data_IF_860322586412
#
_entry.id   IF_860322586412
#
_cell.length_a   1.000
_cell.length_b   1.000
_cell.length_c   1.000
_cell.angle_alpha   90.00
_cell.angle_beta   90.00
_cell.angle_gamma   90.00
#
_symmetry.space_group_name_H-M   'P 1'
#
loop_
_entity.id
_entity.type
_entity.pdbx_description
1 polymer ?
#
# COMPACT_ATOMS: atom_id res chain seq x y z
N UNK A 1 -20.38 55.56 20.35
CA UNK A 1 -21.85 55.85 19.98
C UNK A 1 -22.90 54.53 21.00
N UNK A 2 -22.62 53.47 21.06
CA UNK A 2 -23.23 52.20 21.88
C UNK A 2 -23.42 52.97 23.32
N UNK A 3 -22.81 53.59 24.31
CA UNK A 3 -23.56 53.84 25.55
C UNK A 3 -24.65 54.56 25.38
N UNK A 4 -24.94 55.54 24.88
CA UNK A 4 -26.18 56.40 24.54
C UNK A 4 -27.45 55.31 24.34
N UNK A 5 -27.42 54.62 23.55
CA UNK A 5 -28.45 53.38 23.08
C UNK A 5 -28.79 52.61 24.45
N UNK A 6 -27.96 52.00 24.91
CA UNK A 6 -28.12 50.92 26.46
C UNK A 6 -28.71 51.68 27.46
N UNK A 7 -28.58 53.01 27.32
CA UNK A 7 -29.43 53.78 28.60
C UNK A 7 -30.57 54.40 28.42
N UNK A 8 -30.91 53.84 27.33
CA UNK A 8 -32.50 54.26 26.88
C UNK A 8 -33.12 52.70 27.40
N UNK A 9 -32.70 52.00 27.47
CA UNK A 9 -33.12 50.26 27.53
C UNK A 9 -32.91 50.08 29.28
N UNK A 10 -32.72 50.73 30.31
CA UNK A 10 -32.59 50.86 31.03
C UNK A 10 -31.67 49.27 31.93
N UNK A 11 -30.97 49.32 31.39
CA UNK A 11 -29.79 47.64 31.53
C UNK A 11 -28.25 48.11 32.59
N UNK A 12 -28.42 47.85 33.52
CA UNK A 12 -26.85 47.64 34.38
C UNK A 12 -25.76 47.08 33.63
N UNK A 13 -24.35 47.74 34.12
CA UNK A 13 -23.42 47.63 33.76
C UNK A 13 -23.23 46.17 33.73
N UNK A 14 -23.54 44.93 34.29
CA UNK A 14 -23.24 43.94 34.39
C UNK A 14 -24.58 43.25 33.38
N UNK A 15 -25.67 43.44 33.10
CA UNK A 15 -26.92 42.86 32.53
C UNK A 15 -25.86 43.35 30.59
N UNK A 16 -25.56 44.52 30.29
CA UNK A 16 -24.52 44.31 29.14
C UNK A 16 -23.42 43.41 29.04
N UNK A 17 -22.55 43.14 30.22
CA UNK A 17 -21.56 41.72 29.45
C UNK A 17 -22.41 40.65 30.08
N UNK A 18 -23.21 40.56 30.25
CA UNK A 18 -23.54 39.14 30.18
C UNK A 18 -24.72 38.85 28.46
N UNK A 19 -25.44 40.29 28.07
CA UNK A 19 -25.74 40.46 26.88
C UNK A 19 -24.87 40.18 25.86
N UNK A 20 -23.51 40.85 26.20
CA UNK A 20 -22.25 40.53 24.94
C UNK A 20 -21.46 39.63 24.75
N UNK A 21 -21.85 38.73 26.12
CA UNK A 21 -21.09 37.55 26.36
C UNK A 21 -22.50 36.25 25.84
N UNK A 22 -23.34 36.35 25.96
CA UNK A 22 -24.78 35.78 25.01
C UNK A 22 -24.49 35.79 23.62
N UNK A 23 -24.56 37.09 23.22
CA UNK A 23 -24.59 37.34 21.96
C UNK A 23 -23.71 36.91 21.03
N UNK A 24 -21.84 36.59 21.88
CA UNK A 24 -21.25 36.26 21.43
C UNK A 24 -21.31 34.91 21.27
N UNK A 25 -21.70 34.44 22.02
CA UNK A 25 -21.87 32.84 22.00
C UNK A 25 -22.80 32.41 20.76
N UNK A 26 -23.98 33.04 20.37
CA UNK A 26 -25.24 32.96 19.73
C UNK A 26 -23.60 32.89 18.39
N UNK A 27 -23.29 33.87 17.94
CA UNK A 27 -22.71 34.46 16.88
C UNK A 27 -21.07 33.08 16.63
N UNK A 28 -20.85 32.44 17.41
CA UNK A 28 -19.58 31.80 17.25
C UNK A 28 -20.52 30.49 16.91
N UNK A 29 -21.71 30.58 17.39
CA UNK A 29 -22.33 29.00 16.92
C UNK A 29 -23.39 28.60 15.49
N UNK A 30 -23.26 30.26 15.69
CA UNK A 30 -23.58 30.54 14.18
C UNK A 30 -22.74 30.33 13.16
N UNK A 31 -21.40 30.80 13.55
CA UNK A 31 -20.09 30.61 12.52
C UNK A 31 -20.04 29.48 12.68
N UNK A 32 -19.98 28.44 13.59
CA UNK A 32 -19.34 27.04 13.46
C UNK A 32 -20.11 25.81 12.55
N UNK A 33 -21.68 25.98 12.64
CA UNK A 33 -22.48 25.92 11.89
C UNK A 33 -22.50 26.49 10.52
N UNK A 34 -22.06 27.59 9.65
CA UNK A 34 -21.88 28.24 8.55
C UNK A 34 -20.86 27.72 8.32
N UNK A 35 -19.57 27.49 8.88
CA UNK A 35 -18.57 26.71 8.68
C UNK A 35 -18.82 24.83 7.93
N UNK A 36 -19.42 24.69 8.73
CA UNK A 36 -19.88 22.79 8.52
C UNK A 36 -20.46 22.58 7.17
N UNK A 37 -21.59 23.89 6.78
CA UNK A 37 -22.70 23.69 5.67
C UNK A 37 -21.56 24.03 4.58
N UNK A 38 -20.65 25.09 4.88
CA UNK A 38 -20.23 25.48 3.80
C UNK A 38 -18.58 24.90 3.48
N UNK A 39 -18.55 23.65 4.77
CA UNK A 39 -17.72 22.94 4.50
C UNK A 39 -17.47 22.34 3.11
N UNK A 40 -16.28 22.82 1.61
CA UNK A 40 -16.67 22.31 0.51
C UNK A 40 -16.90 20.46 0.42
N UNK A 41 -17.54 19.92 -0.57
CA UNK A 41 -17.07 18.72 -0.61
C UNK A 41 -15.97 18.15 0.21
N UNK A 42 -16.23 16.91 0.90
CA UNK A 42 -14.89 16.53 1.84
C UNK A 42 -14.20 15.81 0.66
N UNK A 43 -13.07 16.14 0.28
CA UNK A 43 -12.10 15.33 -0.68
C UNK A 43 -12.51 14.01 -0.89
N UNK A 44 -13.06 13.82 -1.92
CA UNK A 44 -13.62 12.37 -2.68
C UNK A 44 -12.24 12.18 -2.60
N UNK A 45 -11.90 11.59 -2.61
CA UNK A 45 -10.87 10.26 -2.96
C UNK A 45 -11.31 9.22 -3.51
N UNK A 46 -11.56 9.24 -4.43
CA UNK A 46 -12.22 7.99 -5.71
C UNK A 46 -11.05 6.91 -5.42
N UNK A 47 -11.25 6.01 -5.03
CA UNK A 47 -10.15 4.73 -4.67
C UNK A 47 -10.65 3.79 -5.51
N UNK A 48 -11.09 3.79 -6.50
CA UNK A 48 -12.38 3.01 -7.80
C UNK A 48 -10.96 3.17 -8.91
N UNK A 49 -10.57 4.66 -9.09
CA UNK A 49 -9.65 4.62 -9.96
C UNK A 49 -8.60 4.08 -9.88
N UNK A 50 -8.01 3.69 -8.56
CA UNK A 50 -6.68 3.91 -8.00
C UNK A 50 -7.20 2.00 -8.35
N UNK A 51 -7.74 1.23 -7.43
CA UNK A 51 -8.08 0.06 -7.66
C UNK A 51 -8.49 -0.77 -8.98
N UNK A 52 -8.23 0.12 -9.99
CA UNK A 52 -8.87 -0.50 -11.78
C UNK A 52 -7.07 -1.08 -12.15
N UNK A 53 -6.32 -0.57 -11.36
CA UNK A 53 -4.75 -0.84 -11.57
C UNK A 53 -4.59 -2.65 -11.20
N UNK A 54 -4.95 -2.39 -10.58
CA UNK A 54 -5.21 -4.22 -9.48
C UNK A 54 -5.75 -4.94 -9.83
N UNK A 55 -6.92 -4.92 -10.59
CA UNK A 55 -7.85 -6.00 -11.38
C UNK A 55 -7.06 -5.99 -12.73
N UNK A 56 -6.52 -4.71 -13.40
CA UNK A 56 -5.88 -5.01 -14.57
C UNK A 56 -4.72 -6.07 -14.39
N UNK A 57 -4.19 -5.99 -13.23
CA UNK A 57 -2.99 -6.48 -12.52
C UNK A 57 -3.32 -8.29 -12.26
N UNK A 58 -4.40 -8.00 -11.69
CA UNK A 58 -5.07 -9.82 -11.81
C UNK A 58 -5.15 -10.36 -12.84
N UNK A 59 -5.83 -9.34 -13.68
CA UNK A 59 -6.10 -10.40 -14.91
C UNK A 59 -5.04 -10.30 -16.07
N UNK A 60 -4.12 -9.94 -15.69
CA UNK A 60 -2.84 -10.09 -16.43
C UNK A 60 -2.37 -11.31 -16.14
N UNK A 61 -1.99 -11.32 -14.52
CA UNK A 61 -1.54 -12.68 -13.67
C UNK A 61 -2.33 -14.02 -14.05
N UNK A 62 -3.75 -13.74 -13.95
CA UNK A 62 -4.41 -15.44 -14.64
C UNK A 62 -4.08 -15.08 -15.84
N UNK A 63 -4.39 -14.42 -16.81
CA UNK A 63 -3.82 -14.80 -18.74
C UNK A 63 -2.42 -15.07 -18.47
N UNK A 64 -1.42 -14.64 -17.97
CA UNK A 64 0.07 -15.30 -17.92
C UNK A 64 0.16 -16.57 -16.84
N UNK A 65 -0.90 -17.03 -16.36
CA UNK A 65 -0.92 -18.27 -15.74
C UNK A 65 -1.69 -19.07 -16.24
N UNK A 66 -2.48 -18.77 -17.54
CA UNK A 66 -3.36 -19.79 -18.03
C UNK A 66 -3.12 -20.21 -19.46
N UNK A 67 -1.58 -19.50 -19.83
CA UNK A 67 -0.89 -19.90 -20.62
C UNK A 67 0.37 -20.39 -20.12
N UNK A 68 0.84 -20.44 -18.77
CA UNK A 68 1.70 -21.05 -18.52
C UNK A 68 1.65 -22.45 -18.36
N UNK A 69 1.77 -23.66 -19.08
CA UNK A 69 1.31 -25.20 -18.98
C UNK A 69 1.62 -25.33 -17.37
N UNK A 70 0.94 -26.24 -16.47
CA UNK A 70 1.26 -26.40 -14.77
C UNK A 70 2.54 -27.84 -15.32
N UNK A 71 3.63 -27.31 -15.13
CA UNK A 71 4.89 -27.88 -14.79
C UNK A 71 4.24 -29.58 -13.92
N UNK A 72 3.50 -30.23 -14.85
CA UNK A 72 3.30 -31.16 -14.19
C UNK A 72 4.38 -31.74 -13.80
N UNK A 73 5.62 -31.80 -13.14
CA UNK A 73 6.53 -32.46 -13.11
C UNK A 73 7.47 -32.26 -11.22
N UNK A 74 6.86 -33.35 -10.40
CA UNK A 74 8.13 -33.92 -9.36
C UNK A 74 9.12 -34.11 -9.98
N UNK A 75 9.57 -33.00 -10.73
CA UNK A 75 11.41 -32.79 -11.18
C UNK A 75 11.83 -31.83 -10.59
N UNK A 76 12.79 -31.26 -9.81
CA UNK A 76 13.69 -30.49 -9.44
C UNK A 76 13.66 -29.58 -10.35
N UNK A 77 13.03 -28.68 -10.12
CA UNK A 77 14.01 -26.87 -11.40
C UNK A 77 15.23 -26.86 -11.20
N UNK A 78 15.57 -27.03 -12.35
CA UNK A 78 17.34 -26.33 -12.91
C UNK A 78 17.48 -24.79 -12.89
N UNK A 79 17.95 -24.54 -11.31
CA UNK A 79 17.85 -23.01 -11.46
C UNK A 79 19.06 -22.49 -12.38
N UNK A 80 19.97 -23.21 -12.93
CA UNK A 80 20.54 -22.85 -14.02
C UNK A 80 19.73 -22.06 -15.82
N UNK A 81 18.85 -22.89 -15.47
CA UNK A 81 17.72 -22.79 -16.83
C UNK A 81 16.83 -22.09 -16.96
N UNK A 82 15.98 -22.23 -15.73
CA UNK A 82 14.76 -21.69 -14.99
C UNK A 82 14.48 -20.21 -15.20
N UNK A 83 13.51 -20.47 -15.78
CA UNK A 83 12.79 -18.40 -16.29
C UNK A 83 12.82 -17.98 -15.19
N UNK A 84 12.54 -16.69 -15.26
CA UNK A 84 11.48 -15.71 -14.08
C UNK A 84 10.53 -16.16 -13.23
N UNK A 85 9.83 -17.41 -14.52
CA UNK A 85 8.39 -17.28 -13.90
C UNK A 85 8.22 -18.94 -13.69
N UNK A 86 9.11 -19.80 -14.04
CA UNK A 86 9.62 -20.44 -13.22
C UNK A 86 10.25 -20.85 -11.62
N UNK A 87 10.89 -19.88 -11.35
CA UNK A 87 11.53 -19.40 -9.89
C UNK A 87 10.23 -18.84 -9.54
N UNK A 88 9.48 -18.24 -9.93
CA UNK A 88 8.14 -17.64 -9.14
C UNK A 88 7.11 -18.82 -8.76
N UNK A 89 7.23 -20.34 -9.34
CA UNK A 89 6.58 -21.28 -8.80
C UNK A 89 7.41 -21.62 -7.30
N UNK A 90 8.38 -21.35 -7.22
CA UNK A 90 9.24 -22.24 -6.30
C UNK A 90 8.63 -21.48 -4.52
N UNK A 91 8.77 -22.48 -3.74
CA UNK A 91 8.00 -21.85 -2.04
C UNK A 91 8.99 -20.73 -1.47
N UNK A 92 8.51 -19.69 -1.66
CA UNK A 92 8.96 -18.27 -1.11
C UNK A 92 9.78 -17.51 -1.65
N UNK A 93 9.85 -17.76 -3.17
CA UNK A 93 10.59 -16.87 -3.86
C UNK A 93 9.78 -15.84 -4.64
N UNK A 94 10.09 -14.91 -4.61
CA UNK A 94 9.09 -13.53 -5.19
C UNK A 94 9.54 -12.99 -6.33
N UNK A 95 8.80 -12.02 -7.06
CA UNK A 95 9.94 -11.50 -8.05
C UNK A 95 11.05 -11.03 -8.23
N UNK A 96 11.60 -10.09 -7.09
CA UNK A 96 12.95 -9.59 -6.62
C UNK A 96 13.68 -11.09 -6.09
N UNK A 97 13.41 -11.61 -5.23
CA UNK A 97 14.44 -12.74 -5.43
C UNK A 97 14.48 -13.70 -6.94
N UNK A 98 13.71 -14.06 -7.73
CA UNK A 98 13.84 -14.29 -9.22
C UNK A 98 14.77 -13.25 -9.98
N UNK A 99 14.34 -12.60 -10.11
CA UNK A 99 15.66 -11.27 -10.76
C UNK A 99 16.71 -11.58 -10.11
N UNK A 100 16.94 -11.71 -9.25
CA UNK A 100 18.42 -11.56 -8.60
C UNK A 100 18.65 -12.79 -8.67
N UNK A 101 18.69 -14.14 -8.71
CA UNK A 101 18.93 -15.45 -9.29
C UNK A 101 19.39 -15.27 -10.71
N UNK A 102 18.66 -14.86 -11.71
CA UNK A 102 19.30 -14.88 -12.59
C UNK A 102 19.81 -13.81 -13.16
N UNK A 103 19.89 -12.74 -12.22
CA UNK A 103 20.99 -11.76 -12.06
C UNK A 103 22.44 -12.39 -11.57
N UNK A 104 21.91 -13.46 -10.53
CA UNK A 104 23.40 -13.53 -10.30
C UNK A 104 24.27 -15.18 -11.30
N UNK A 105 23.71 -15.48 -12.06
CA UNK A 105 23.71 -16.60 -12.58
C UNK A 105 24.58 -15.57 -13.85
N UNK A 106 23.92 -14.45 -14.59
CA UNK A 106 24.42 -13.75 -15.49
C UNK A 106 26.06 -12.95 -15.05
N UNK A 107 25.91 -12.36 -13.76
CA UNK A 107 26.67 -11.76 -13.42
C UNK A 107 28.34 -13.00 -12.97
N UNK A 108 27.51 -13.89 -11.80
CA UNK A 108 28.92 -14.35 -11.34
C UNK A 108 28.79 -15.76 -11.56
N UNK A 109 28.56 -16.06 -12.73
CA UNK A 109 28.23 -17.19 -13.72
C UNK A 109 27.41 -18.40 -13.17
N UNK A 110 27.09 -19.28 -14.08
CA UNK A 110 26.25 -20.95 -13.52
C UNK A 110 26.34 -20.95 -11.96
N UNK A 111 25.40 -21.56 -10.88
CA UNK A 111 25.10 -22.43 -9.83
C UNK A 111 26.18 -23.80 -10.56
N UNK A 112 26.99 -24.39 -9.60
CA UNK A 112 27.59 -25.16 -9.35
C UNK A 112 27.32 -26.42 -8.91
N UNK A 113 26.73 -25.76 -7.54
CA UNK A 113 26.46 -26.52 -6.71
C UNK A 113 24.85 -26.01 -6.23
N UNK A 114 24.02 -26.42 -5.49
CA UNK A 114 22.51 -26.40 -5.50
C UNK A 114 23.00 -25.26 -4.03
N UNK A 115 24.05 -25.39 -3.16
CA UNK A 115 24.43 -24.89 -2.02
C UNK A 115 24.98 -23.07 -2.17
N UNK A 116 25.25 -22.86 -3.61
CA UNK A 116 25.52 -21.91 -4.16
C UNK A 116 24.22 -21.14 -4.12
N UNK A 117 23.26 -21.23 -3.92
CA UNK A 117 22.16 -20.17 -3.86
C UNK A 117 22.10 -19.69 -3.24
N UNK A 118 23.07 -19.96 -2.08
CA UNK A 118 22.86 -19.44 -0.40
C UNK A 118 23.54 -18.46 -0.65
N UNK A 119 24.97 -18.14 -1.68
CA UNK A 119 25.04 -16.36 -2.24
C UNK A 119 24.35 -15.90 -2.25
N UNK A 120 23.20 -16.07 -3.16
CA UNK A 120 22.26 -14.96 -3.57
C UNK A 120 21.60 -14.06 -2.43
N UNK A 121 21.53 -12.65 -2.57
CA UNK A 121 21.45 -11.93 -1.39
C UNK A 121 19.42 -11.90 -1.29
N UNK A 122 19.55 -12.50 0.09
CA UNK A 122 18.11 -12.80 0.47
C UNK A 122 17.28 -14.12 0.58
N UNK A 123 18.64 -14.94 0.00
CA UNK A 123 18.25 -16.26 0.24
C UNK A 123 18.71 -16.75 1.96
N UNK A 124 18.41 -17.76 2.61
CA UNK A 124 19.07 -17.51 4.14
C UNK A 124 18.89 -18.94 4.28
N UNK A 125 19.36 -19.71 5.17
CA UNK A 125 19.43 -21.16 5.54
C UNK A 125 18.04 -21.57 6.18
N UNK A 126 17.29 -20.95 6.29
CA UNK A 126 15.70 -21.41 6.31
C UNK A 126 15.10 -21.01 5.29
N UNK A 127 15.02 -20.44 4.24
CA UNK A 127 14.50 -20.16 3.27
C UNK A 127 15.14 -21.80 2.21
N UNK A 128 16.61 -21.34 1.94
CA UNK A 128 17.38 -22.63 1.54
C UNK A 128 16.94 -24.24 1.49
N UNK A 129 16.67 -24.24 3.00
CA UNK A 129 16.00 -25.95 3.35
C UNK A 129 15.16 -25.93 2.50
N UNK A 130 13.85 -24.75 2.82
CA UNK A 130 13.06 -25.07 1.81
C UNK A 130 12.45 -25.54 0.38
N UNK A 131 13.61 -24.84 -0.11
CA UNK A 131 14.03 -24.55 -1.89
C UNK A 131 14.31 -25.81 -1.83
N UNK A 132 15.36 -26.59 -1.34
CA UNK A 132 15.99 -27.59 -2.04
C UNK A 132 15.59 -29.14 -2.15
N UNK A 133 14.41 -29.16 -2.11
CA UNK A 133 13.78 -30.42 -2.56
C UNK A 133 13.06 -30.09 -3.92
N UNK A 134 13.13 -28.55 -4.33
CA UNK A 134 12.43 -28.44 -5.26
C UNK A 134 13.25 -27.72 -6.52
N UNK A 135 14.44 -27.90 -6.47
CA UNK A 135 15.48 -27.24 -6.73
C UNK A 135 16.37 -28.27 -7.42
N UNK A 136 17.30 -28.14 -8.50
CA UNK A 136 18.61 -29.02 -8.94
C UNK A 136 19.62 -27.99 -9.98
N UNK A 137 20.91 -28.45 -10.12
CA UNK A 137 22.15 -27.86 -11.06
C UNK A 137 22.35 -28.91 -12.18
N UNK A 138 22.24 -28.66 -13.07
CA UNK A 138 22.99 -29.38 -14.09
C UNK A 138 23.20 -28.70 -15.05
#
# INVERSE_FOLDING_TARGET
>A
MFQRFFHWLSLTPTERRVLLFLAGTLVAGAAIRYYQEASPPGWKFDYRAADSSFAAYQQRVAADTAEAAPIAGDQPLNINTASTADLLSLPGIGRTLAERIVQHREQAGRFVAVDDLQRVKGINKKKFEKLKPYISVQ
#
